data_IF_444188209355
#
_entry.id   IF_444188209355
#
_cell.length_a   1.000
_cell.length_b   1.000
_cell.length_c   1.000
_cell.angle_alpha   90.00
_cell.angle_beta   90.00
_cell.angle_gamma   90.00
#
_symmetry.space_group_name_H-M   'P 1'
#
loop_
_entity.id
_entity.type
_entity.pdbx_description
1 polymer ?
#
# COMPACT_ATOMS: atom_id res chain seq x y z
N UNK A 1 23.97 8.24 -8.11
CA UNK A 1 23.60 7.47 -7.31
C UNK A 1 22.81 7.75 -6.34
N UNK A 2 23.26 8.94 -5.09
CA UNK A 2 22.69 9.67 -4.22
C UNK A 2 21.15 10.35 -5.13
N UNK A 3 21.30 10.80 -6.38
CA UNK A 3 20.26 11.42 -6.64
C UNK A 3 19.05 10.43 -7.14
N UNK A 4 19.57 9.13 -7.98
CA UNK A 4 18.65 7.68 -8.01
C UNK A 4 17.69 7.64 -6.45
N UNK A 5 18.69 7.37 -5.40
CA UNK A 5 17.76 7.17 -4.23
C UNK A 5 16.80 8.41 -4.02
N UNK A 6 17.15 9.55 -4.15
CA UNK A 6 16.39 10.58 -4.09
C UNK A 6 14.80 10.78 -4.76
N UNK A 7 15.03 10.33 -5.99
CA UNK A 7 14.23 10.27 -7.42
C UNK A 7 13.11 9.32 -7.06
N UNK A 8 13.66 8.10 -6.74
CA UNK A 8 12.93 6.72 -6.12
C UNK A 8 11.97 7.12 -4.38
N UNK A 9 12.63 7.91 -3.81
CA UNK A 9 12.21 8.16 -2.61
C UNK A 9 11.08 9.26 -2.50
N UNK A 10 11.21 9.98 -3.58
CA UNK A 10 9.91 10.81 -4.00
C UNK A 10 8.74 9.94 -4.89
N UNK A 11 9.25 9.74 -5.60
CA UNK A 11 8.27 8.68 -6.59
C UNK A 11 7.36 8.24 -5.46
N UNK A 12 7.76 7.20 -4.48
CA UNK A 12 7.24 6.18 -3.29
C UNK A 12 6.37 7.48 -2.75
N UNK A 13 6.88 8.50 -2.15
CA UNK A 13 6.06 9.54 -1.60
C UNK A 13 4.39 9.73 -2.70
N UNK A 14 4.97 10.01 -3.47
CA UNK A 14 4.06 10.58 -4.67
C UNK A 14 3.47 9.41 -5.12
N UNK A 15 3.68 8.18 -4.77
CA UNK A 15 2.66 6.93 -5.25
C UNK A 15 1.79 6.60 -4.33
N UNK A 16 2.55 6.89 -2.88
CA UNK A 16 1.23 6.61 -1.79
C UNK A 16 0.10 7.92 -1.52
N UNK A 17 0.68 9.02 -1.78
CA UNK A 17 -0.57 9.83 -2.11
C UNK A 17 -1.67 10.02 -3.68
N UNK A 18 -1.06 9.42 -4.66
CA UNK A 18 -1.74 9.25 -5.69
C UNK A 18 -2.97 7.95 -5.54
N UNK A 19 -2.03 6.93 -4.90
CA UNK A 19 -2.78 5.91 -4.51
C UNK A 19 -3.85 6.11 -3.16
N UNK A 20 -4.07 7.05 -2.27
CA UNK A 20 -4.44 7.51 -1.20
C UNK A 20 -5.65 8.01 -1.98
N UNK A 21 -5.55 9.01 -2.86
CA UNK A 21 -6.50 10.12 -3.90
C UNK A 21 -7.50 8.88 -4.78
N UNK A 22 -6.74 8.02 -5.20
CA UNK A 22 -7.59 7.00 -6.10
C UNK A 22 -8.40 6.28 -5.05
N UNK A 23 -8.23 5.73 -4.11
CA UNK A 23 -8.42 5.05 -3.37
C UNK A 23 -9.82 6.15 -2.96
N UNK A 24 -9.78 6.85 -2.02
CA UNK A 24 -10.66 8.10 -1.86
C UNK A 24 -12.06 8.40 -2.87
N UNK A 25 -11.64 8.59 -4.13
CA UNK A 25 -12.03 8.82 -5.44
C UNK A 25 -13.76 7.42 -5.48
N UNK A 26 -13.03 5.93 -5.28
CA UNK A 26 -13.01 4.84 -5.44
C UNK A 26 -14.37 4.35 -4.15
N UNK A 27 -13.81 4.61 -2.50
CA UNK A 27 -14.77 4.30 -1.62
C UNK A 27 -16.08 4.90 -1.67
N UNK A 28 -15.76 6.35 -1.94
CA UNK A 28 -16.85 7.67 -1.31
C UNK A 28 -16.49 7.53 -0.01
N UNK A 29 -15.25 7.22 0.71
CA UNK A 29 -15.35 7.64 2.07
C UNK A 29 -13.68 7.34 2.07
N UNK A 30 -13.16 8.82 3.29
CA UNK A 30 -11.61 8.80 3.49
C UNK A 30 -11.18 7.72 5.24
N UNK A 31 -12.53 7.10 5.29
CA UNK A 31 -11.88 6.39 6.74
C UNK A 31 -11.40 4.92 5.81
N UNK A 32 -11.98 4.29 4.94
CA UNK A 32 -11.11 2.68 4.60
C UNK A 32 -9.70 3.31 4.04
N UNK A 33 -9.84 4.31 3.10
CA UNK A 33 -8.48 4.27 2.67
C UNK A 33 -7.47 4.51 3.89
N UNK A 34 -7.51 4.63 5.04
CA UNK A 34 -6.98 5.14 5.97
C UNK A 34 -6.33 3.87 6.85
N UNK A 35 -7.20 3.20 6.66
CA UNK A 35 -6.64 1.36 7.17
C UNK A 35 -6.19 0.89 6.23
N UNK A 36 -6.45 1.01 4.82
CA UNK A 36 -5.20 0.28 4.16
C UNK A 36 -4.07 0.93 4.18
N UNK A 37 -3.57 2.33 4.21
CA UNK A 37 -2.39 2.65 4.26
C UNK A 37 -1.23 2.28 5.71
N UNK A 38 -2.41 2.06 7.02
CA UNK A 38 -1.78 1.70 8.04
C UNK A 38 -0.81 -0.33 7.81
N UNK A 39 -1.57 -0.67 6.38
CA UNK A 39 -0.76 -2.12 5.93
C UNK A 39 1.03 -1.19 5.66
N UNK A 40 1.38 -0.26 4.55
CA UNK A 40 2.45 0.10 4.63
C UNK A 40 3.76 0.13 4.91
N UNK A 41 3.76 0.16 7.15
CA UNK A 41 4.68 0.01 7.46
C UNK A 41 4.97 -1.38 7.65
N UNK A 42 4.16 -2.07 7.83
CA UNK A 42 4.94 -3.68 8.57
C UNK A 42 5.02 -4.18 6.84
N UNK A 43 4.59 -3.95 6.25
CA UNK A 43 5.26 -4.36 4.80
C UNK A 43 6.79 -3.91 4.21
N UNK A 44 7.23 -2.32 4.52
CA UNK A 44 8.30 -1.99 4.77
C UNK A 44 9.42 -3.01 5.90
N UNK A 45 9.32 -3.26 7.15
CA UNK A 45 9.31 -4.11 7.69
C UNK A 45 9.82 -5.57 7.29
N UNK A 46 8.72 -5.82 6.59
CA UNK A 46 9.02 -7.20 6.00
C UNK A 46 10.52 -7.43 4.51
N UNK A 47 9.88 -6.13 4.04
CA UNK A 47 11.19 -6.18 2.92
C UNK A 47 12.63 -6.01 3.64
N UNK A 48 12.95 -5.11 4.89
CA UNK A 48 14.12 -4.91 5.49
C UNK A 48 14.67 -6.21 5.98
N UNK A 49 13.75 -6.78 6.84
CA UNK A 49 14.01 -8.30 7.46
C UNK A 49 14.10 -9.23 6.55
N UNK A 50 13.33 -9.48 4.62
CA UNK A 50 14.09 -10.28 3.73
C UNK A 50 15.15 -9.96 3.41
N UNK A 51 15.52 -8.66 2.92
CA UNK A 51 16.52 -8.04 2.86
C UNK A 51 18.24 -8.92 4.04
N UNK A 52 17.81 -8.37 5.09
CA UNK A 52 18.70 -9.00 6.31
C UNK A 52 19.04 -10.59 6.69
N UNK A 53 17.91 -11.28 6.09
CA UNK A 53 17.94 -13.08 6.10
C UNK A 53 18.74 -13.04 4.60
N UNK A 54 18.48 -12.46 3.78
CA UNK A 54 19.49 -12.84 2.25
C UNK A 54 20.79 -12.27 2.41
N UNK A 55 20.38 -11.76 3.22
CA UNK A 55 22.36 -10.84 3.50
C UNK A 55 22.85 -9.84 2.25
N UNK A 56 21.28 -8.90 1.59
CA UNK A 56 21.53 -8.42 0.85
C UNK A 56 21.31 -6.75 0.84
N UNK A 57 22.28 -5.95 0.68
CA UNK A 57 21.71 -4.49 1.02
C UNK A 57 20.72 -3.89 0.35
N UNK A 58 20.04 -2.40 0.95
CA UNK A 58 19.40 -2.27 0.32
C UNK A 58 19.40 -1.74 -0.90
N UNK A 59 18.99 -2.27 -1.91
CA UNK A 59 19.58 -1.47 -3.42
C UNK A 59 18.35 -0.51 -4.08
N UNK A 60 18.92 0.10 -4.96
CA UNK A 60 17.80 0.28 -6.22
C UNK A 60 16.97 -0.73 -6.61
N UNK A 61 17.17 -1.47 -6.60
CA UNK A 61 16.49 -2.84 -7.08
C UNK A 61 15.43 -3.23 -5.88
N UNK A 62 16.16 -3.45 -4.49
CA UNK A 62 14.99 -3.56 -3.47
C UNK A 62 14.02 -2.71 -3.46
N UNK A 63 14.27 -1.63 -3.95
CA UNK A 63 13.21 -0.80 -3.55
C UNK A 63 12.23 -0.43 -4.76
N UNK A 64 12.74 -0.74 -6.45
CA UNK A 64 11.53 -1.08 -6.87
C UNK A 64 10.83 -2.58 -6.64
N UNK A 65 11.63 -3.15 -6.30
CA UNK A 65 10.59 -3.87 -5.71
C UNK A 65 9.91 -4.31 -4.79
N UNK A 66 9.95 -3.29 -3.98
CA UNK A 66 9.13 -2.30 -2.74
C UNK A 66 7.95 -1.62 -3.12
N UNK A 67 8.03 -0.69 -4.21
CA UNK A 67 7.66 -0.24 -4.71
C UNK A 67 5.98 -0.93 -5.15
N UNK A 68 6.52 -1.90 -5.79
CA UNK A 68 5.86 -3.08 -6.49
C UNK A 68 5.03 -3.52 -5.60
N UNK A 69 5.52 -4.47 -4.23
CA UNK A 69 4.74 -5.04 -3.30
C UNK A 69 3.73 -4.23 -2.74
N UNK A 70 4.03 -2.91 -2.38
CA UNK A 70 3.32 -1.75 -1.82
C UNK A 70 1.82 -1.59 -2.64
N UNK A 71 2.04 -1.94 -4.18
CA UNK A 71 0.94 -2.26 -4.99
C UNK A 71 -0.12 -3.18 -4.97
N UNK A 72 0.42 -4.60 -4.72
CA UNK A 72 0.08 -5.56 -4.39
C UNK A 72 -1.19 -5.52 -2.93
N UNK A 73 -0.22 -5.31 -1.93
CA UNK A 73 -1.05 -5.00 -0.71
C UNK A 73 -1.61 -4.19 -0.61
N UNK A 74 -1.80 -2.99 -0.93
CA UNK A 74 -2.96 -2.22 -1.59
C UNK A 74 -4.17 -2.57 -2.36
N UNK A 75 -3.45 -3.48 -3.40
CA UNK A 75 -5.11 -4.22 -4.20
C UNK A 75 -5.66 -5.44 -3.67
N UNK A 76 -4.81 -6.08 -2.92
CA UNK A 76 -5.40 -6.89 -1.57
C UNK A 76 -6.30 -6.60 -0.65
N UNK A 77 -5.93 -5.37 -0.12
CA UNK A 77 -6.49 -4.47 1.31
C UNK A 77 -7.84 -3.77 0.36
N UNK A 78 -7.97 -3.57 -0.74
CA UNK A 78 -9.34 -2.75 -1.59
C UNK A 78 -9.94 -4.31 -2.03
N UNK A 79 -9.72 -5.42 -2.33
CA UNK A 79 -10.44 -6.22 -2.35
C UNK A 79 -10.79 -6.50 -1.05
N UNK A 80 -10.25 -7.31 -0.09
CA UNK A 80 -11.01 -7.82 0.95
C UNK A 80 -12.36 -6.19 1.72
N UNK A 81 -12.06 -4.70 1.93
CA UNK A 81 -12.97 -3.92 2.28
C UNK A 81 -13.98 -3.84 1.28
N UNK A 82 -13.47 -4.03 -0.25
CA UNK A 82 -14.94 -3.90 -1.15
C UNK A 82 -15.55 -5.25 -0.53
N UNK A 83 -14.80 -6.34 -0.73
CA UNK A 83 -15.33 -7.91 -0.32
C UNK A 83 -16.56 -7.73 1.11
N UNK A 84 -15.84 -6.90 2.10
CA UNK A 84 -16.96 -7.06 3.40
C UNK A 84 -17.71 -5.86 3.23
N UNK A 85 -17.69 -4.81 2.20
CA UNK A 85 -18.70 -3.55 1.89
C UNK A 85 -19.92 -4.52 0.87
N UNK A 86 -19.66 -5.27 -0.02
CA UNK A 86 -20.52 -6.12 -0.89
C UNK A 86 -21.09 -7.03 0.31
N UNK A 87 -20.77 -7.71 1.15
CA UNK A 87 -21.19 -8.61 1.73
C UNK A 87 -22.43 -8.58 3.00
N UNK A 88 -21.78 -7.05 3.53
CA UNK A 88 -22.63 -5.85 4.44
C UNK A 88 -23.94 -5.45 3.46
N UNK A 89 -23.86 -4.77 2.49
CA UNK A 89 -25.47 -4.48 1.44
C UNK A 89 -26.24 -6.05 1.43
N UNK A 90 -25.52 -6.80 1.17
CA UNK A 90 -26.48 -8.14 0.86
C UNK A 90 -26.82 -8.79 1.76
N UNK A 91 -26.92 -8.46 3.32
CA UNK A 91 -27.61 -8.84 4.50
C UNK A 91 -27.91 -7.81 5.10
N UNK A 92 -28.58 -6.92 4.21
CA UNK A 92 -29.27 -5.79 4.73
C UNK A 92 -28.59 -4.97 5.93
N UNK A 93 -27.56 -5.11 6.81
CA UNK A 93 -26.80 -4.16 7.54
C UNK A 93 -27.07 -3.01 6.84
N UNK A 94 -27.66 -2.02 7.71
CA UNK A 94 -27.36 -0.26 7.60
C UNK A 94 -25.96 -0.11 7.26
N UNK A 95 -25.68 0.89 6.13
CA UNK A 95 -24.02 1.38 6.60
C UNK A 95 -24.06 2.92 7.42
N UNK A 96 -23.35 2.11 8.58
CA UNK A 96 -23.07 3.21 8.94
C UNK A 96 -21.91 4.03 9.09
#
# INVERSE_FOLDING_TARGET
>A
MADSFISLGLALILSIVLVYMAMAGQFESLSSPFIIMFSIPPTFIGVVVGLLIMGKPLSIMALIGYILLVGIVVNNAIVLIDGDRRRRMKRGFPAN
#
